data_IF_400810189826
#
_entry.id   IF_400810189826
#
_cell.length_a   1.000
_cell.length_b   1.000
_cell.length_c   1.000
_cell.angle_alpha   90.00
_cell.angle_beta   90.00
_cell.angle_gamma   90.00
#
_symmetry.space_group_name_H-M   'P 1'
#
loop_
_entity.id
_entity.type
_entity.pdbx_description
1 polymer ?
#
# COMPACT_ATOMS: atom_id res chain seq x y z
N UNK A 1 3.70 29.12 -21.32
CA UNK A 1 5.04 27.96 -21.03
C UNK A 1 5.33 27.36 -19.93
N UNK A 2 4.71 26.14 -19.32
CA UNK A 2 5.03 25.66 -18.15
C UNK A 2 6.46 25.41 -18.85
N UNK A 3 7.72 25.69 -17.86
CA UNK A 3 8.98 25.59 -17.98
C UNK A 3 9.60 23.89 -17.64
N UNK A 4 10.05 23.10 -18.38
CA UNK A 4 11.23 21.68 -18.32
C UNK A 4 11.35 21.48 -16.49
N UNK A 5 11.64 22.89 -15.66
CA UNK A 5 11.82 23.12 -14.30
C UNK A 5 10.91 22.17 -13.07
N UNK A 6 9.58 22.36 -13.43
CA UNK A 6 8.40 21.76 -13.02
C UNK A 6 8.01 20.31 -12.95
N UNK A 7 8.96 19.47 -14.05
CA UNK A 7 8.81 17.81 -14.13
C UNK A 7 9.88 17.79 -13.76
N UNK A 8 11.06 18.30 -12.89
CA UNK A 8 12.51 17.92 -11.90
C UNK A 8 11.91 17.82 -10.85
N UNK A 9 11.50 18.68 -10.25
CA UNK A 9 10.97 18.37 -8.83
C UNK A 9 9.82 17.49 -8.64
N UNK A 10 8.77 17.39 -9.66
CA UNK A 10 7.89 15.49 -9.28
C UNK A 10 8.78 14.71 -9.01
N UNK A 11 10.10 14.27 -9.81
CA UNK A 11 10.98 13.53 -9.12
C UNK A 11 11.44 13.34 -7.98
N UNK A 12 11.73 14.19 -7.15
CA UNK A 12 12.13 14.24 -5.70
C UNK A 12 11.29 13.89 -4.75
N UNK A 13 10.05 13.91 -4.94
CA UNK A 13 8.79 13.84 -3.89
C UNK A 13 8.00 12.26 -4.04
N UNK A 14 8.82 11.23 -3.41
CA UNK A 14 8.66 9.96 -3.48
C UNK A 14 8.58 9.29 -2.36
N UNK A 15 8.41 9.97 -1.24
CA UNK A 15 8.51 9.75 0.12
C UNK A 15 7.05 10.39 0.86
N UNK A 16 5.78 9.36 0.04
CA UNK A 16 4.45 9.70 0.67
C UNK A 16 3.71 9.12 1.53
N UNK A 17 3.97 10.22 3.33
CA UNK A 17 3.68 9.55 4.42
C UNK A 17 2.12 9.02 4.48
N UNK A 18 1.86 7.84 4.57
CA UNK A 18 -0.09 7.77 5.15
C UNK A 18 -0.44 8.46 6.06
N UNK A 19 -1.57 9.40 6.28
CA UNK A 19 -1.58 9.83 7.50
C UNK A 19 -2.18 8.74 8.56
N UNK A 20 -2.18 8.89 9.77
CA UNK A 20 -2.48 7.58 10.56
C UNK A 20 -3.86 7.62 10.67
N UNK A 21 -4.88 8.60 10.46
CA UNK A 21 -6.20 8.66 10.53
C UNK A 21 -6.95 7.36 9.37
N UNK A 22 -6.04 7.68 7.97
CA UNK A 22 -6.37 7.03 6.95
C UNK A 22 -5.95 5.62 7.01
N UNK A 23 -4.68 5.44 7.58
CA UNK A 23 -4.32 3.93 7.83
C UNK A 23 -5.36 3.44 9.15
N UNK A 24 -5.64 3.95 10.05
CA UNK A 24 -6.87 3.30 10.87
C UNK A 24 -8.42 3.01 10.50
N UNK A 25 -8.91 4.17 9.62
CA UNK A 25 -9.88 3.86 8.96
C UNK A 25 -10.17 2.74 8.13
N UNK A 26 -9.05 2.80 7.13
CA UNK A 26 -9.41 1.58 6.40
C UNK A 26 -8.82 0.45 7.01
N UNK A 27 -7.99 0.06 8.04
CA UNK A 27 -7.88 -0.93 8.59
C UNK A 27 -8.68 -1.92 9.29
N UNK A 28 -9.98 -0.66 10.06
CA UNK A 28 -11.30 -0.79 10.91
C UNK A 28 -12.04 -1.49 9.67
N UNK A 29 -11.90 -0.35 8.48
CA UNK A 29 -13.17 -0.89 7.38
C UNK A 29 -13.10 -2.59 6.78
N UNK A 30 -11.49 -2.60 6.49
CA UNK A 30 -11.45 -4.01 6.16
C UNK A 30 -11.54 -5.01 7.00
N UNK A 31 -11.29 -5.15 8.28
CA UNK A 31 -11.46 -6.13 9.34
C UNK A 31 -9.35 -6.23 9.59
N UNK A 32 -8.46 -5.46 9.13
CA UNK A 32 -7.33 -6.05 9.07
C UNK A 32 -6.31 -5.20 10.40
N UNK A 33 -5.47 -5.80 10.68
CA UNK A 33 -4.46 -5.25 11.86
C UNK A 33 -2.93 -5.73 11.71
N UNK A 34 -2.50 -5.28 10.19
CA UNK A 34 -1.09 -5.29 10.19
C UNK A 34 -0.15 -5.03 11.31
N UNK A 35 0.48 -5.79 11.49
CA UNK A 35 1.87 -5.97 12.51
C UNK A 35 2.85 -5.26 12.22
N UNK A 36 3.41 -5.21 10.86
CA UNK A 36 4.60 -5.11 10.41
C UNK A 36 4.33 -3.98 9.41
N UNK A 37 5.05 -3.05 9.19
CA UNK A 37 4.99 -1.51 8.34
C UNK A 37 6.42 -1.88 7.67
N UNK A 38 6.00 -2.66 6.22
CA UNK A 38 7.64 -3.29 5.45
C UNK A 38 7.99 -1.94 4.71
N UNK A 39 7.77 -1.14 4.27
CA UNK A 39 8.69 0.07 4.06
C UNK A 39 8.76 1.61 4.81
N UNK A 40 9.10 1.35 5.98
CA UNK A 40 9.06 2.93 6.89
C UNK A 40 10.05 3.30 7.37
N UNK A 41 10.04 4.20 8.57
CA UNK A 41 11.18 4.54 9.45
C UNK A 41 10.36 4.70 11.07
N UNK A 42 10.98 4.64 11.66
CA UNK A 42 10.57 5.02 12.90
C UNK A 42 9.88 5.94 13.41
N UNK A 43 10.31 7.14 12.44
CA UNK A 43 8.76 8.40 12.29
C UNK A 43 7.91 8.14 12.14
N UNK A 44 7.60 7.52 10.65
CA UNK A 44 6.25 7.05 10.18
C UNK A 44 5.72 6.04 9.91
N UNK A 45 6.43 4.84 10.94
CA UNK A 45 5.44 3.63 10.75
C UNK A 45 3.91 3.78 11.41
N UNK A 46 3.44 3.17 10.62
CA UNK A 46 1.88 2.87 10.73
C UNK A 46 1.48 1.37 12.53
N UNK A 47 2.82 0.36 12.00
CA UNK A 47 2.69 -0.71 12.73
C UNK A 47 3.78 -0.46 14.22
N UNK A 48 3.29 -1.45 14.65
CA UNK A 48 4.16 -1.37 15.71
C UNK A 48 5.89 -2.12 15.23
N UNK A 49 5.86 -2.74 14.67
CA UNK A 49 7.28 -3.45 13.71
C UNK A 49 7.33 -2.85 12.25
N UNK A 50 8.73 -2.56 12.16
CA UNK A 50 8.72 -1.73 10.62
C UNK A 50 10.31 -2.54 10.00
N UNK A 51 10.40 -2.03 8.93
CA UNK A 51 11.37 -2.54 8.63
C UNK A 51 11.88 -1.21 7.22
N UNK A 52 13.04 -0.41 7.50
CA UNK A 52 13.75 0.82 6.92
C UNK A 52 14.24 0.49 5.99
N UNK A 53 15.39 1.46 5.42
CA UNK A 53 16.30 1.51 4.55
C UNK A 53 17.54 0.40 4.63
N UNK A 54 17.69 0.57 6.29
CA UNK A 54 18.82 -0.09 6.34
C UNK A 54 18.38 -1.71 6.65
N UNK A 55 16.93 -2.21 6.95
CA UNK A 55 16.65 -3.21 7.51
C UNK A 55 16.39 -3.92 6.03
N UNK A 56 15.84 -2.81 5.28
CA UNK A 56 15.33 -3.62 3.91
C UNK A 56 14.34 -4.61 3.60
N UNK A 57 13.28 -4.11 3.43
CA UNK A 57 12.40 -5.10 3.39
C UNK A 57 11.95 -6.31 2.33
N UNK A 58 12.43 -5.80 1.36
CA UNK A 58 12.81 -6.57 0.66
C UNK A 58 13.75 -7.59 0.64
N UNK A 59 14.35 -7.60 1.30
CA UNK A 59 14.93 -8.65 1.88
C UNK A 59 14.58 -9.28 3.19
N UNK A 60 13.45 -9.59 3.31
CA UNK A 60 12.99 -9.86 4.51
C UNK A 60 11.47 -11.11 4.59
N UNK A 61 11.88 -11.96 4.92
CA UNK A 61 10.59 -12.68 5.13
C UNK A 61 9.20 -12.12 5.89
N UNK A 62 8.02 -11.86 5.59
CA UNK A 62 6.89 -11.43 5.95
C UNK A 62 6.06 -12.65 6.70
N UNK A 63 6.51 -12.80 7.68
CA UNK A 63 5.73 -13.66 8.79
C UNK A 63 4.25 -13.40 9.24
N UNK A 64 4.17 -11.81 9.38
CA UNK A 64 2.96 -11.58 10.36
C UNK A 64 2.64 -10.60 9.23
N UNK A 65 1.35 -10.68 9.66
CA UNK A 65 0.11 -9.73 8.75
C UNK A 65 0.95 -7.92 8.42
N UNK A 66 0.95 -7.95 7.58
CA UNK A 66 2.04 -6.26 6.90
C UNK A 66 1.05 -5.25 6.38
N UNK A 67 1.57 -3.89 6.55
CA UNK A 67 1.22 -2.84 5.48
C UNK A 67 2.07 -2.29 4.75
N UNK A 68 2.13 -1.83 3.46
CA UNK A 68 3.06 -1.53 2.56
C UNK A 68 2.41 -0.12 2.03
N UNK A 69 3.41 1.11 2.30
CA UNK A 69 3.30 2.00 0.88
C UNK A 69 4.58 2.39 0.41
N UNK A 70 4.78 1.77 -0.44
CA UNK A 70 6.46 1.57 -1.07
C UNK A 70 6.64 3.19 -1.77
N UNK A 71 7.99 3.38 -2.28
CA UNK A 71 8.08 4.30 -2.80
C UNK A 71 7.89 3.81 -4.36
N UNK A 72 7.14 5.65 -4.79
CA UNK A 72 6.31 5.28 -6.04
C UNK A 72 7.45 4.79 -7.19
N UNK A 73 8.27 4.91 -7.83
CA UNK A 73 9.31 4.53 -8.72
C UNK A 73 9.67 3.23 -8.22
N UNK A 74 9.48 2.75 -7.49
CA UNK A 74 9.89 1.27 -7.48
C UNK A 74 8.23 0.22 -6.74
N UNK A 75 7.29 1.03 -7.66
CA UNK A 75 5.75 0.32 -6.69
C UNK A 75 5.76 -1.15 -7.33
N UNK A 76 6.93 -1.41 -9.06
CA UNK A 76 6.35 -2.71 -9.48
C UNK A 76 7.50 -3.95 -8.84
N UNK A 77 8.42 -3.68 -7.87
CA UNK A 77 9.35 -4.14 -7.16
C UNK A 77 8.78 -4.26 -6.19
N UNK A 78 7.75 -4.02 -5.32
CA UNK A 78 7.56 -3.80 -4.12
C UNK A 78 5.67 -4.70 -4.03
N UNK A 79 5.41 -4.82 -5.12
CA UNK A 79 4.52 -5.57 -5.28
C UNK A 79 4.90 -6.92 -6.01
N UNK A 80 5.75 -6.89 -6.18
CA UNK A 80 5.82 -8.37 -7.06
C UNK A 80 6.53 -9.26 -5.10
N UNK A 81 7.32 -8.22 -4.67
CA UNK A 81 8.34 -9.20 -3.33
C UNK A 81 6.61 -9.03 -2.60
N UNK A 82 5.97 -8.22 -2.42
CA UNK A 82 4.56 -8.49 -1.32
C UNK A 82 3.80 -9.65 -2.14
N UNK A 83 3.90 -10.18 -3.36
CA UNK A 83 2.78 -11.58 -3.87
C UNK A 83 3.50 -12.63 -3.99
N UNK A 84 4.82 -12.83 -3.85
CA UNK A 84 5.75 -13.65 -3.19
C UNK A 84 5.66 -14.36 -1.93
N UNK A 85 5.72 -13.13 -1.25
CA UNK A 85 5.44 -13.07 0.10
C UNK A 85 4.53 -13.72 1.05
N UNK A 86 3.21 -13.35 0.27
CA UNK A 86 2.19 -14.04 0.46
C UNK A 86 1.82 -15.09 -0.07
N UNK A 87 2.30 -15.47 -0.80
CA UNK A 87 2.07 -16.89 -1.75
C UNK A 87 2.30 -18.10 -1.03
N UNK A 88 3.60 -17.13 -0.09
CA UNK A 88 4.39 -17.83 0.66
C UNK A 88 3.93 -18.33 2.08
N UNK A 89 3.79 -17.26 2.86
CA UNK A 89 3.25 -16.95 4.08
C UNK A 89 2.11 -17.20 3.97
N UNK A 90 1.23 -16.46 3.27
CA UNK A 90 -0.19 -16.58 3.67
C UNK A 90 -0.72 -15.57 4.81
N UNK A 91 0.24 -14.38 5.27
CA UNK A 91 -0.19 -13.22 5.40
C UNK A 91 -1.35 -12.58 5.18
N UNK A 92 -1.89 -12.26 5.75
CA UNK A 92 -2.80 -10.62 5.34
C UNK A 92 -1.75 -9.67 5.15
N UNK A 93 -2.38 -8.72 3.76
CA UNK A 93 -1.36 -7.93 3.08
C UNK A 93 -2.34 -6.19 2.55
N UNK A 94 -2.05 -5.04 3.55
CA UNK A 94 -2.54 -3.82 3.06
C UNK A 94 -1.91 -2.77 2.54
N UNK A 95 -2.25 -2.81 1.36
CA UNK A 95 -1.23 -1.58 0.35
C UNK A 95 -1.91 -0.51 -0.11
N UNK A 96 -1.35 0.72 0.10
CA UNK A 96 -1.81 2.01 -0.72
C UNK A 96 -0.70 2.23 -1.24
N UNK A 97 -1.02 2.39 -2.50
CA UNK A 97 -0.72 3.31 -3.89
C UNK A 97 -1.41 3.96 -4.50
N UNK A 98 -0.40 4.52 -5.35
CA UNK A 98 -1.54 5.64 -6.68
C UNK A 98 -2.09 4.29 -7.38
N UNK A 99 -3.41 5.15 -8.16
CA UNK A 99 -4.23 4.19 -8.92
C UNK A 99 -4.20 4.16 -10.04
N UNK A 100 -2.67 3.58 -10.38
CA UNK A 100 -2.36 3.24 -11.83
C UNK A 100 -2.74 1.59 -12.88
N UNK A 101 -3.94 1.86 -13.18
CA UNK A 101 -4.49 0.40 -13.40
C UNK A 101 -4.26 0.45 -14.79
N UNK A 102 -3.20 1.17 -15.71
CA UNK A 102 -3.07 1.08 -16.79
C UNK A 102 -1.67 0.35 -16.76
N UNK A 103 -0.88 0.00 -15.78
CA UNK A 103 0.64 -0.60 -15.34
C UNK A 103 0.33 -2.21 -15.79
N UNK A 104 1.64 -2.68 -16.02
CA UNK A 104 2.26 -3.90 -16.25
C UNK A 104 1.98 -4.51 -15.06
N UNK A 105 2.44 -4.09 -13.89
CA UNK A 105 2.23 -4.93 -12.52
C UNK A 105 0.94 -4.71 -11.82
N UNK A 106 0.00 -4.02 -12.31
CA UNK A 106 -1.09 -4.23 -12.09
C UNK A 106 -2.04 -5.17 -12.77
N UNK A 107 -2.36 -5.24 -13.73
CA UNK A 107 -2.08 -6.64 -14.68
C UNK A 107 -1.73 -7.61 -14.29
N UNK A 108 -0.34 -7.58 -13.80
CA UNK A 108 0.36 -8.73 -12.87
C UNK A 108 -0.43 -9.59 -11.67
N UNK A 109 -0.43 -8.56 -10.67
CA UNK A 109 -0.40 -9.30 -9.84
C UNK A 109 -2.17 -8.74 -9.45
N UNK A 110 -2.78 -7.82 -9.54
CA UNK A 110 -3.91 -7.69 -9.34
C UNK A 110 -5.37 -7.82 -10.09
N UNK A 111 -5.02 -7.68 -11.44
CA UNK A 111 -6.04 -7.64 -12.19
C UNK A 111 -5.87 -8.27 -13.37
N UNK A 112 -6.99 -9.40 -13.29
CA UNK A 112 -6.69 -10.44 -14.30
C UNK A 112 -8.19 -10.15 -15.91
N UNK A 113 -7.40 -9.86 -16.82
CA UNK A 113 -7.98 -9.16 -17.65
C UNK A 113 -8.99 -9.89 -18.84
N UNK A 114 -8.42 -11.33 -18.37
CA UNK A 114 -9.10 -12.30 -19.28
C UNK A 114 -10.12 -12.75 -18.94
N UNK A 115 -10.09 -12.67 -16.89
CA UNK A 115 -11.15 -13.11 -16.91
C UNK A 115 -12.18 -11.68 -15.93
N UNK A 116 -11.93 -10.27 -16.43
CA UNK A 116 -12.33 -9.17 -16.10
C UNK A 116 -12.73 -9.06 -14.71
N UNK A 117 -11.93 -9.60 -13.97
CA UNK A 117 -11.93 -9.71 -12.19
C UNK A 117 -10.54 -9.34 -11.67
N UNK A 118 -10.82 -8.86 -10.56
CA UNK A 118 -9.80 -9.17 -9.64
C UNK A 118 -8.84 -10.77 -9.44
N UNK A 119 -7.52 -10.59 -9.55
CA UNK A 119 -6.74 -12.23 -9.23
C UNK A 119 -7.40 -12.57 -7.74
N UNK A 120 -7.44 -14.07 -7.82
CA UNK A 120 -7.88 -14.60 -6.31
C UNK A 120 -6.82 -14.09 -5.49
N UNK A 121 -7.77 -13.59 -4.32
CA UNK A 121 -7.18 -13.59 -2.88
C UNK A 121 -6.74 -11.82 -2.84
N UNK A 122 -7.13 -11.26 -4.11
CA UNK A 122 -6.85 -10.19 -4.20
C UNK A 122 -7.88 -8.94 -3.88
N UNK A 123 -8.00 -8.59 -3.08
CA UNK A 123 -9.03 -7.38 -3.41
C UNK A 123 -8.83 -5.35 -3.42
N UNK A 124 -9.43 -4.65 -4.24
CA UNK A 124 -9.08 -3.31 -4.49
C UNK A 124 -10.57 -2.34 -3.92
N UNK A 125 -9.89 -1.65 -3.50
CA UNK A 125 -10.96 -0.41 -2.74
C UNK A 125 -10.20 1.04 -3.43
N UNK A 126 -11.05 1.96 -4.44
CA UNK A 126 -10.61 2.72 -4.81
C UNK A 126 -10.52 3.99 -3.67
N UNK A 127 -9.90 5.04 -3.36
CA UNK A 127 -9.96 6.04 -2.24
C UNK A 127 -11.26 6.52 -3.21
N UNK A 128 -12.23 7.37 -2.52
CA UNK A 128 -13.41 8.55 -2.97
C UNK A 128 -12.38 9.81 -2.58
N UNK A 129 -11.61 10.75 -3.21
CA UNK A 129 -10.65 11.51 -3.46
C UNK A 129 -9.88 11.86 -3.05
N UNK A 130 -8.77 12.56 -3.11
CA UNK A 130 -7.22 12.62 -2.77
C UNK A 130 -6.66 12.24 -1.51
N UNK A 131 -6.00 11.38 -1.15
CA UNK A 131 -5.17 11.36 0.08
C UNK A 131 -4.41 12.53 0.75
N UNK A 132 -4.78 13.34 1.41
CA UNK A 132 -3.70 14.26 1.90
C UNK A 132 -2.18 13.42 2.13
N UNK A 133 -1.40 12.83 1.60
CA UNK A 133 -0.47 12.74 2.40
C UNK A 133 0.58 13.62 3.10
N UNK A 134 1.61 12.99 4.03
CA UNK A 134 2.37 14.13 4.89
C UNK A 134 3.83 13.46 4.28
N UNK A 135 4.56 14.95 4.26
CA UNK A 135 6.26 14.98 3.66
C UNK A 135 6.45 15.18 5.36
N UNK A 136 7.36 14.53 5.71
CA UNK A 136 8.50 14.60 6.64
C UNK A 136 7.79 15.31 8.10
N UNK A 137 5.87 14.30 8.47
CA UNK A 137 4.99 14.60 9.06
C UNK A 137 4.34 15.92 8.75
N UNK A 138 4.59 16.59 7.65
CA UNK A 138 3.46 17.96 7.49
C UNK A 138 2.96 17.87 6.19
N UNK A 139 1.96 18.99 6.17
CA UNK A 139 0.99 18.78 5.41
C UNK A 139 2.03 19.42 3.69
N UNK A 140 2.31 18.82 3.23
CA UNK A 140 2.85 19.42 1.95
C UNK A 140 2.23 20.27 1.04
N UNK A 141 2.87 21.16 0.09
CA UNK A 141 2.25 22.50 -0.28
C UNK A 141 1.26 22.71 -1.58
N UNK A 142 1.87 21.06 -2.29
CA UNK A 142 0.66 20.48 -3.25
C UNK A 142 0.54 19.01 -2.86
N UNK A 143 -1.06 18.76 -3.40
CA UNK A 143 -1.75 17.57 -2.84
C UNK A 143 -0.90 16.52 -3.91
N UNK A 144 -0.87 14.94 -3.28
CA UNK A 144 -0.44 14.03 -4.36
C UNK A 144 -1.40 13.88 -5.70
N UNK A 145 -0.10 13.83 -6.93
CA UNK A 145 -0.60 13.94 -7.83
C UNK A 145 -1.84 13.65 -8.51
N UNK A 146 -2.10 11.97 -8.20
CA UNK A 146 -2.97 10.67 -8.56
C UNK A 146 -3.65 10.21 -7.22
N UNK A 147 -5.03 9.82 -7.70
CA UNK A 147 -6.04 9.17 -6.82
C UNK A 147 -5.31 7.83 -6.04
N UNK A 148 -5.39 7.31 -5.35
CA UNK A 148 -4.95 6.08 -4.14
C UNK A 148 -6.51 5.05 -4.61
N UNK A 149 -5.35 3.69 -4.51
CA UNK A 149 -6.04 2.30 -4.43
C UNK A 149 -5.47 2.11 -3.25
N UNK A 150 -6.63 1.48 -2.18
CA UNK A 150 -6.49 0.38 -1.44
C UNK A 150 -6.47 -1.36 -1.92
N UNK A 151 -5.04 -1.96 -1.46
CA UNK A 151 -4.96 -3.23 -2.40
C UNK A 151 -4.94 -3.96 -1.01
N UNK A 152 -5.71 -5.29 -0.94
CA UNK A 152 -5.87 -6.14 0.04
C UNK A 152 -5.09 -7.19 -0.82
N UNK A 153 -4.24 -8.34 0.03
CA UNK A 153 -3.95 -9.71 -0.54
C UNK A 153 -4.39 -10.36 0.93
N UNK A 154 -5.34 -11.15 0.67
CA UNK A 154 -5.99 -11.87 2.28
C UNK A 154 -6.44 -13.69 1.49
N UNK A 155 -6.18 -14.49 1.91
CA UNK A 155 -7.12 -15.55 1.82
C UNK A 155 -8.32 -15.43 2.55
N UNK A 156 -8.52 -14.94 3.14
CA UNK A 156 -10.12 -14.60 4.14
C UNK A 156 -10.52 -13.24 3.61
N UNK A 157 -12.10 -13.75 2.89
CA UNK A 157 -13.11 -12.68 2.47
C UNK A 157 -13.27 -11.33 3.92
N UNK A 158 -13.69 -10.47 2.79
CA UNK A 158 -14.23 -9.21 3.75
C UNK A 158 -14.92 -9.59 4.87
N UNK A 159 -16.41 -10.67 4.82
CA UNK A 159 -17.46 -10.46 5.57
C UNK A 159 -16.60 -11.17 6.63
N UNK A 160 -16.19 -12.27 6.02
CA UNK A 160 -15.07 -13.45 7.77
C UNK A 160 -13.63 -11.81 8.22
N UNK A 161 -13.64 -11.61 7.90
CA UNK A 161 -12.28 -10.86 8.31
C UNK A 161 -13.19 -9.42 9.61
N UNK A 162 -14.26 -9.07 8.93
CA UNK A 162 -15.27 -8.33 10.04
C UNK A 162 -16.04 -8.82 11.06
N UNK A 163 -16.25 -9.91 11.04
CA UNK A 163 -16.90 -10.81 11.68
C UNK A 163 -15.76 -11.55 12.94
N UNK A 164 -14.81 -11.75 12.68
CA UNK A 164 -13.50 -11.84 13.37
C UNK A 164 -13.05 -10.85 14.14
N UNK A 165 -13.08 -9.60 13.72
CA UNK A 165 -12.73 -8.13 14.48
C UNK A 165 -14.32 -8.40 15.50
N UNK A 166 -15.62 -8.46 15.26
CA UNK A 166 -16.84 -8.26 16.08
C UNK A 166 -16.60 -9.31 17.19
N UNK A 167 -15.44 -10.67 17.24
CA UNK A 167 -15.91 -11.75 18.26
C UNK A 167 -16.78 -12.82 17.53
N UNK A 168 -17.07 -12.98 16.48
CA UNK A 168 -18.23 -13.56 15.75
C UNK A 168 -17.46 -15.00 14.82
#
# INVERSE_FOLDING_TARGET
MTTHLDNMNSRKKQNWETPIDQFMEWCSRLGLSPAIDVCATKANTKCAKYFDKRSNGLKKQWTESWFMNPPYNEVAVWIRYAWNQFKEYGQDGLILVFNKTDTKWYHEFVWDQSKLKNRPNVETYPQSGRITFLENGTLPENPAPYGSVWIVFSKTKLRERLLRQCGL
#
